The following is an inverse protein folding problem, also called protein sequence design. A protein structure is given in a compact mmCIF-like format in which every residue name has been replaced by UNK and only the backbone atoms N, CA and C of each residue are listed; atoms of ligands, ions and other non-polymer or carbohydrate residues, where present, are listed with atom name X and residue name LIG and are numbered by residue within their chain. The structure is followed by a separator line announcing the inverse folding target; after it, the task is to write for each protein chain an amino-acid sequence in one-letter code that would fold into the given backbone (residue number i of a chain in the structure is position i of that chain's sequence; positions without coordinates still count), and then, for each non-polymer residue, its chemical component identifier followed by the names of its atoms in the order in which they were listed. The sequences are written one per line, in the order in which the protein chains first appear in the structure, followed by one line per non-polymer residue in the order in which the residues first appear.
data_IF_242227669502
#
_entry.id   IF_242227669502
#
_cell.length_a   1.000
_cell.length_b   1.000
_cell.length_c   1.000
_cell.angle_alpha   90.00
_cell.angle_beta   90.00
_cell.angle_gamma   90.00
#
_symmetry.space_group_name_H-M   'P 1'
#
loop_
_entity.id
_entity.type
_entity.pdbx_description
1 polymer ?
#
# COMPACT_ATOMS: atom_id res chain seq x y z
N UNK A 1 -52.58 63.87 8.44
CA UNK A 1 -53.96 63.29 8.23
C UNK A 1 -53.39 62.28 7.13
N UNK A 2 -54.36 61.33 6.47
CA UNK A 2 -54.44 60.08 7.25
C UNK A 2 -53.81 58.85 6.21
N UNK A 3 -53.46 57.90 6.68
CA UNK A 3 -53.51 56.28 6.85
C UNK A 3 -53.62 55.82 5.19
N UNK A 4 -52.66 55.10 4.95
CA UNK A 4 -52.76 53.23 4.67
C UNK A 4 -53.82 53.01 4.16
N UNK A 5 -54.09 52.22 3.15
CA UNK A 5 -54.27 50.97 2.44
C UNK A 5 -54.20 49.99 1.76
N UNK A 6 -53.47 49.11 1.15
CA UNK A 6 -53.35 48.29 0.15
C UNK A 6 -55.22 46.69 0.30
N UNK A 7 -55.35 46.74 -1.02
CA UNK A 7 -55.36 45.26 -1.49
C UNK A 7 -56.35 44.94 -2.90
N UNK A 8 -55.90 43.85 -3.26
CA UNK A 8 -56.16 43.48 -4.76
C UNK A 8 -57.52 42.96 -4.76
N UNK A 9 -57.81 43.01 -6.35
CA UNK A 9 -58.63 41.77 -6.99
C UNK A 9 -58.52 42.21 -8.30
N UNK A 10 -58.46 40.68 -8.90
CA UNK A 10 -58.38 40.85 -10.34
C UNK A 10 -59.77 39.63 -10.34
N UNK A 11 -60.53 39.95 -10.95
CA UNK A 11 -61.61 39.90 -11.90
C UNK A 11 -61.46 37.73 -12.52
N UNK A 12 -62.30 36.94 -11.89
CA UNK A 12 -62.45 35.92 -12.49
C UNK A 12 -63.33 36.03 -13.61
N UNK A 13 -62.54 35.51 -14.93
CA UNK A 13 -63.31 34.77 -15.91
C UNK A 13 -62.97 33.78 -16.60
N UNK A 14 -64.00 32.75 -16.29
CA UNK A 14 -63.85 31.58 -17.25
C UNK A 14 -63.76 31.21 -18.42
N UNK A 15 -63.18 30.63 -19.24
CA UNK A 15 -63.17 30.62 -20.53
C UNK A 15 -62.47 29.25 -21.71
N UNK A 16 -63.75 28.29 -21.56
CA UNK A 16 -63.39 27.01 -22.10
C UNK A 16 -63.20 27.41 -23.84
N UNK A 17 -62.07 26.53 -23.55
CA UNK A 17 -62.07 26.04 -24.95
C UNK A 17 -60.88 25.13 -25.23
N UNK A 18 -60.97 23.37 -25.28
CA UNK A 18 -60.87 22.87 -26.13
C UNK A 18 -59.18 22.22 -26.18
N UNK A 19 -58.79 20.84 -25.81
CA UNK A 19 -57.73 20.16 -25.73
C UNK A 19 -57.27 19.74 -26.54
N UNK A 20 -56.94 20.12 -27.77
CA UNK A 20 -56.03 18.99 -29.01
C UNK A 20 -55.17 18.10 -28.59
N UNK A 21 -55.10 17.04 -28.32
CA UNK A 21 -53.59 16.23 -28.17
C UNK A 21 -52.93 15.94 -29.43
N UNK A 22 -51.65 16.69 -29.30
CA UNK A 22 -50.70 16.21 -30.51
C UNK A 22 -49.77 16.10 -29.93
N UNK A 23 -50.01 14.53 -30.25
CA UNK A 23 -48.94 13.53 -30.38
C UNK A 23 -47.99 13.53 -30.94
N UNK A 24 -46.83 14.42 -30.34
CA UNK A 24 -45.62 14.03 -30.85
C UNK A 24 -44.62 12.86 -30.51
N UNK A 25 -45.06 11.73 -31.69
CA UNK A 25 -43.84 10.47 -31.47
C UNK A 25 -42.36 11.02 -31.60
N UNK A 26 -41.43 11.05 -30.58
CA UNK A 26 -40.29 10.81 -30.39
C UNK A 26 -39.62 9.76 -29.80
N UNK A 27 -38.85 8.94 -30.44
CA UNK A 27 -38.42 8.12 -30.05
C UNK A 27 -38.25 6.66 -31.27
N UNK A 28 -37.80 6.48 -31.84
CA UNK A 28 -37.19 5.48 -32.20
C UNK A 28 -35.78 5.78 -32.85
N UNK A 29 -34.38 5.76 -32.04
CA UNK A 29 -33.24 6.02 -32.07
C UNK A 29 -32.37 5.02 -30.89
N UNK A 30 -33.39 4.49 -30.22
CA UNK A 30 -32.98 3.95 -28.49
C UNK A 30 -31.98 2.75 -28.52
N UNK A 31 -31.71 2.50 -29.75
CA UNK A 31 -30.94 0.72 -30.14
C UNK A 31 -29.65 1.03 -29.51
N UNK A 32 -29.79 0.20 -28.41
CA UNK A 32 -28.13 -0.18 -27.88
C UNK A 32 -27.15 0.64 -26.98
N UNK A 33 -28.07 1.79 -26.14
CA UNK A 33 -27.00 1.82 -24.72
C UNK A 33 -27.33 0.80 -24.38
N UNK A 34 -26.71 -0.64 -23.78
CA UNK A 34 -27.18 -1.23 -23.16
C UNK A 34 -26.20 -0.86 -21.98
N UNK A 35 -27.61 -0.36 -20.93
CA UNK A 35 -27.81 0.07 -19.39
C UNK A 35 -27.43 -1.15 -18.79
N UNK A 36 -26.12 -1.32 -18.48
CA UNK A 36 -25.85 -2.18 -17.30
C UNK A 36 -26.93 -1.79 -15.80
N UNK A 37 -27.73 -2.36 -15.71
CA UNK A 37 -28.67 -2.36 -14.03
C UNK A 37 -27.42 -1.65 -13.07
N UNK A 38 -28.02 -0.61 -12.26
CA UNK A 38 -27.19 -0.61 -10.63
C UNK A 38 -27.15 -1.89 -10.44
N UNK A 39 -27.90 -3.02 -10.28
CA UNK A 39 -26.92 -4.27 -9.11
C UNK A 39 -26.13 -5.11 -10.17
N UNK A 40 -26.05 -5.27 -11.53
CA UNK A 40 -24.92 -5.29 -12.28
C UNK A 40 -23.97 -4.62 -12.05
N UNK A 41 -23.51 -3.22 -12.10
CA UNK A 41 -22.42 -2.43 -11.71
C UNK A 41 -22.06 -2.75 -10.32
N UNK A 42 -23.03 -3.18 -9.37
CA UNK A 42 -22.35 -2.93 -7.80
C UNK A 42 -22.13 -4.63 -8.14
N UNK A 43 -22.39 -5.55 -8.62
CA UNK A 43 -22.12 -7.11 -8.67
C UNK A 43 -20.18 -6.80 -8.96
N UNK A 44 -20.39 -6.23 -10.59
CA UNK A 44 -18.91 -6.33 -10.79
C UNK A 44 -18.15 -5.49 -9.98
N UNK A 45 -18.56 -4.62 -9.54
CA UNK A 45 -17.54 -3.71 -8.49
C UNK A 45 -17.69 -4.34 -7.32
N UNK A 46 -18.54 -5.34 -6.41
CA UNK A 46 -18.03 -6.36 -6.00
C UNK A 46 -16.65 -7.24 -6.06
N UNK A 47 -16.96 -7.79 -7.05
CA UNK A 47 -16.28 -8.67 -7.35
C UNK A 47 -14.55 -8.44 -7.77
N UNK A 48 -14.79 -7.17 -8.10
CA UNK A 48 -13.06 -6.28 -8.78
C UNK A 48 -12.93 -6.16 -7.16
N UNK A 49 -13.41 -5.74 -6.10
CA UNK A 49 -12.89 -5.58 -4.65
C UNK A 49 -12.79 -7.08 -4.00
N UNK A 50 -13.40 -7.98 -4.40
CA UNK A 50 -12.54 -9.23 -3.71
C UNK A 50 -11.69 -9.84 -4.43
N UNK A 51 -11.82 -9.50 -5.78
CA UNK A 51 -10.35 -9.91 -6.34
C UNK A 51 -9.10 -9.02 -6.34
N UNK A 52 -9.09 -8.03 -6.06
CA UNK A 52 -7.88 -6.98 -5.77
C UNK A 52 -7.66 -7.26 -3.85
N UNK A 53 -8.55 -7.51 -3.13
CA UNK A 53 -8.80 -8.22 -1.77
C UNK A 53 -7.93 -9.20 -1.80
N UNK A 54 -7.83 -9.97 -2.40
CA UNK A 54 -7.49 -11.57 -2.64
C UNK A 54 -6.22 -11.31 -3.16
N UNK A 55 -5.68 -10.36 -3.68
CA UNK A 55 -4.16 -9.78 -4.61
C UNK A 55 -3.57 -9.05 -3.08
N UNK A 56 -4.00 -8.09 -2.60
CA UNK A 56 -3.49 -7.61 -1.76
C UNK A 56 -3.21 -8.54 -0.41
N UNK A 57 -3.88 -9.43 0.08
CA UNK A 57 -4.00 -10.40 1.13
C UNK A 57 -2.77 -11.09 0.56
N UNK A 58 -2.40 -11.74 -0.52
CA UNK A 58 -1.38 -12.14 -0.64
C UNK A 58 -0.02 -11.68 -1.12
N UNK A 59 0.03 -10.33 -1.24
CA UNK A 59 0.72 -9.65 -1.50
C UNK A 59 1.74 -9.63 0.09
N UNK A 60 0.46 -9.03 1.14
CA UNK A 60 0.94 -9.08 2.62
C UNK A 60 1.42 -10.29 2.96
N UNK A 61 0.94 -11.51 2.98
CA UNK A 61 1.61 -12.66 3.39
C UNK A 61 2.90 -12.98 2.85
N UNK A 62 3.44 -12.63 1.30
CA UNK A 62 4.48 -12.89 0.41
C UNK A 62 5.53 -12.00 1.35
N UNK A 63 5.15 -10.67 1.62
CA UNK A 63 6.19 -9.89 2.51
C UNK A 63 6.05 -9.78 3.67
N UNK A 64 5.50 -10.18 4.65
CA UNK A 64 5.49 -10.67 6.06
C UNK A 64 6.53 -12.35 6.08
N UNK A 65 6.18 -13.38 4.77
CA UNK A 65 7.21 -14.47 5.27
C UNK A 65 8.33 -14.00 4.36
N UNK A 66 8.78 -13.12 3.57
CA UNK A 66 10.37 -12.37 3.06
C UNK A 66 10.55 -11.85 4.49
N UNK A 67 9.90 -10.89 5.16
CA UNK A 67 10.57 -10.54 6.23
C UNK A 67 11.23 -11.14 7.31
N UNK A 68 10.17 -12.39 7.60
CA UNK A 68 10.53 -13.40 8.70
C UNK A 68 11.90 -13.86 8.14
N UNK A 69 12.10 -14.37 6.86
CA UNK A 69 13.22 -15.43 6.57
C UNK A 69 14.62 -14.31 6.72
N UNK A 70 14.42 -12.86 6.84
CA UNK A 70 15.06 -12.21 6.02
C UNK A 70 15.53 -11.90 8.02
N UNK A 71 14.69 -11.77 9.29
CA UNK A 71 15.13 -11.95 10.45
C UNK A 71 15.47 -13.26 11.06
N UNK A 72 15.25 -14.45 10.59
CA UNK A 72 15.64 -15.36 11.25
C UNK A 72 17.13 -16.13 10.26
N UNK A 73 17.67 -15.31 9.18
CA UNK A 73 18.41 -15.31 8.98
C UNK A 73 19.49 -14.49 9.45
N UNK A 74 19.48 -13.16 9.77
CA UNK A 74 20.12 -12.56 10.78
C UNK A 74 20.26 -12.82 12.29
N UNK A 75 19.25 -13.28 12.71
CA UNK A 75 19.61 -14.19 14.16
C UNK A 75 20.61 -15.45 13.91
N UNK A 76 20.70 -15.84 12.76
CA UNK A 76 21.61 -17.34 12.36
C UNK A 76 22.45 -16.63 12.35
N UNK A 77 22.99 -15.36 11.68
CA UNK A 77 24.23 -15.08 11.69
C UNK A 77 24.57 -14.53 12.88
N UNK A 78 24.04 -14.01 14.15
CA UNK A 78 24.75 -13.42 15.00
C UNK A 78 24.72 -14.88 15.84
N UNK A 79 24.00 -15.65 15.41
CA UNK A 79 24.78 -17.04 16.76
C UNK A 79 26.19 -17.29 16.03
N UNK A 80 26.51 -17.13 14.77
CA UNK A 80 27.60 -17.67 13.78
C UNK A 80 28.62 -16.65 14.05
N UNK A 81 27.91 -15.25 15.04
CA UNK A 81 29.08 -13.99 14.59
C UNK A 81 30.54 -14.67 15.51
N UNK A 82 30.58 -14.68 16.94
CA UNK A 82 31.69 -15.13 17.57
C UNK A 82 32.35 -16.07 16.71
N UNK A 83 32.32 -17.52 16.25
CA UNK A 83 33.14 -18.77 16.24
C UNK A 83 33.74 -18.24 14.93
N UNK A 84 33.10 -17.25 13.92
CA UNK A 84 33.80 -17.11 12.62
C UNK A 84 35.10 -15.65 12.85
N UNK A 85 34.47 -14.99 14.12
CA UNK A 85 35.26 -13.84 14.15
C UNK A 85 36.80 -14.98 14.76
N UNK A 86 36.40 -15.83 15.98
CA UNK A 86 37.56 -16.52 16.03
C UNK A 86 38.59 -17.23 15.40
N UNK A 87 38.11 -17.50 14.16
CA UNK A 87 38.05 -18.18 13.14
C UNK A 87 39.57 -17.43 11.86
N UNK A 88 38.73 -16.07 12.49
CA UNK A 88 39.72 -14.85 11.12
C UNK A 88 41.31 -14.75 12.42
N UNK A 89 42.62 -14.95 11.60
CA UNK A 89 43.85 -15.13 11.95
C UNK A 89 44.18 -13.88 12.19
N UNK A 90 44.73 -13.11 12.66
CA UNK A 90 46.06 -12.06 12.91
C UNK A 90 44.56 -11.30 13.76
N UNK A 91 43.42 -11.48 14.08
CA UNK A 91 42.61 -10.43 15.36
C UNK A 91 43.10 -10.36 16.54
N UNK A 92 43.05 -9.42 17.15
CA UNK A 92 43.62 -9.68 18.56
C UNK A 92 42.04 -9.81 19.41
N UNK A 93 42.19 -10.14 20.55
CA UNK A 93 41.00 -10.55 21.35
C UNK A 93 40.44 -9.19 21.62
N UNK A 94 40.54 -7.77 22.09
CA UNK A 94 40.19 -6.42 21.91
C UNK A 94 39.34 -5.97 20.32
N UNK A 95 39.79 -6.66 19.61
CA UNK A 95 39.26 -6.23 18.42
C UNK A 95 37.92 -7.13 18.16
N UNK A 96 38.22 -8.42 18.57
CA UNK A 96 37.64 -9.23 18.52
C UNK A 96 36.29 -9.09 19.22
N UNK A 97 36.48 -8.59 20.28
CA UNK A 97 35.28 -7.93 21.09
C UNK A 97 34.63 -6.70 21.19
N UNK A 98 35.61 -6.17 20.37
CA UNK A 98 34.66 -4.62 19.69
C UNK A 98 33.75 -4.69 18.71
N UNK A 99 34.16 -6.03 17.84
CA UNK A 99 33.72 -6.82 16.34
C UNK A 99 32.22 -7.27 16.92
N UNK A 100 32.94 -8.17 17.61
CA UNK A 100 31.37 -8.68 18.61
C UNK A 100 29.87 -7.80 18.85
N UNK A 101 30.63 -6.43 20.05
CA UNK A 101 29.93 -5.91 20.28
C UNK A 101 28.85 -4.82 19.20
N UNK A 102 29.43 -4.80 18.11
CA UNK A 102 29.77 -3.36 16.73
C UNK A 102 28.75 -3.90 15.73
N UNK A 103 29.28 -5.30 15.28
CA UNK A 103 28.87 -5.68 14.26
C UNK A 103 27.06 -6.34 14.23
N UNK A 104 26.69 -6.42 15.22
CA UNK A 104 25.16 -6.89 15.22
C UNK A 104 24.15 -5.95 15.10
N UNK A 105 24.84 -4.65 15.47
CA UNK A 105 24.04 -3.37 15.24
C UNK A 105 23.72 -2.75 13.99
N UNK A 106 24.70 -3.40 12.98
CA UNK A 106 24.48 -3.78 11.29
C UNK A 106 24.25 -4.35 10.65
N UNK A 107 23.38 -5.14 10.83
CA UNK A 107 23.09 -6.62 9.92
C UNK A 107 23.45 -6.73 8.60
N UNK A 108 23.62 -5.84 7.74
CA UNK A 108 23.46 -6.17 6.59
C UNK A 108 24.97 -5.71 6.47
N UNK A 109 26.17 -5.02 7.22
CA UNK A 109 27.51 -5.90 7.21
C UNK A 109 27.54 -6.79 8.21
N UNK A 110 27.45 -7.42 9.31
CA UNK A 110 27.18 -8.66 9.55
C UNK A 110 27.13 -9.69 7.98
N UNK A 111 26.33 -9.48 7.46
CA UNK A 111 26.06 -10.52 6.32
C UNK A 111 26.94 -10.52 5.17
N UNK A 112 27.69 -9.17 5.14
CA UNK A 112 28.71 -8.78 4.53
C UNK A 112 30.00 -9.50 4.60
N UNK A 113 30.21 -9.61 5.75
CA UNK A 113 31.30 -9.77 6.45
C UNK A 113 31.40 -11.56 6.05
N UNK A 114 29.77 -12.23 6.79
CA UNK A 114 29.99 -13.43 6.32
C UNK A 114 30.19 -14.09 4.49
N UNK A 115 29.77 -13.53 3.82
CA UNK A 115 29.67 -13.27 2.39
C UNK A 115 31.53 -13.32 2.29
N UNK A 116 32.21 -12.78 2.85
CA UNK A 116 33.30 -12.44 2.56
C UNK A 116 34.17 -13.80 2.54
N UNK A 117 35.22 -14.18 1.96
CA UNK A 117 36.50 -15.21 1.64
C UNK A 117 37.27 -14.91 3.20
N UNK A 118 37.23 -15.80 4.10
CA UNK A 118 38.32 -15.63 5.35
C UNK A 118 39.57 -14.88 4.51
N UNK A 119 40.08 -14.87 4.13
CA UNK A 119 41.60 -14.14 3.25
C UNK A 119 41.23 -12.75 3.71
N UNK A 120 40.36 -12.27 3.45
CA UNK A 120 39.85 -10.80 3.69
C UNK A 120 39.12 -9.98 4.59
N UNK A 121 38.88 -11.39 5.87
CA UNK A 121 38.18 -11.28 6.95
C UNK A 121 38.94 -10.03 8.17
N UNK A 122 40.14 -10.38 8.37
CA UNK A 122 40.61 -9.69 8.75
C UNK A 122 41.42 -8.04 8.47
N UNK A 123 41.34 -7.69 7.33
CA UNK A 123 41.04 -6.32 6.51
C UNK A 123 39.80 -5.48 6.89
N UNK A 124 38.63 -6.21 6.37
CA UNK A 124 37.53 -6.18 6.79
C UNK A 124 37.14 -5.62 8.37
N UNK A 125 37.38 -6.12 8.78
CA UNK A 125 36.98 -6.17 10.19
C UNK A 125 37.71 -5.06 11.18
N UNK A 126 39.30 -4.63 10.63
CA UNK A 126 39.78 -3.93 11.26
C UNK A 126 39.10 -2.23 10.56
N UNK A 127 38.48 -2.35 9.28
CA UNK A 127 38.19 -0.95 8.34
C UNK A 127 36.68 -0.51 9.13
N UNK A 128 36.12 -1.23 9.41
CA UNK A 128 34.56 -1.63 9.64
C UNK A 128 35.05 -1.00 11.41
N UNK A 129 35.55 -1.49 12.07
CA UNK A 129 35.79 -1.11 13.68
C UNK A 129 36.36 0.23 13.52
N UNK A 130 37.21 1.15 12.37
CA UNK A 130 37.81 2.11 12.17
C UNK A 130 36.53 3.35 12.06
N UNK A 131 35.99 2.62 11.11
CA UNK A 131 34.98 3.75 10.50
C UNK A 131 33.47 3.46 11.17
N UNK A 132 33.14 2.80 12.25
CA UNK A 132 32.00 2.62 13.19
C UNK A 132 32.84 2.79 14.74
#
# INVERSE_FOLDING_TARGET
MDLSGTQQQPTINQGDSTFSKKKKKIFDASDHISSISFNDAATLLAEKIETVGVEISRSIASEVLIQQKSEMTIQESALKLYPTLYEVEGLTEDERYRALSKIPDHPTQMLIFFSLPSSVGLEWVRRFLADH
#
